data_IF_194198779601
#
_entry.id   IF_194198779601
#
_cell.length_a   1.000
_cell.length_b   1.000
_cell.length_c   1.000
_cell.angle_alpha   90.00
_cell.angle_beta   90.00
_cell.angle_gamma   90.00
#
_symmetry.space_group_name_H-M   'P 1'
#
loop_
_entity.id
_entity.type
_entity.pdbx_description
1 polymer ?
#
# COMPACT_ATOMS: atom_id res chain seq x y z
N UNK A 1 13.75 -1.64 7.72
CA UNK A 1 12.61 -2.52 9.12
C UNK A 1 11.47 -2.71 8.76
N UNK A 2 11.53 -3.97 9.94
CA UNK A 2 10.55 -4.39 9.67
C UNK A 2 9.50 -5.14 11.61
N UNK A 3 8.45 -4.61 11.20
CA UNK A 3 7.17 -4.35 12.70
C UNK A 3 6.60 -5.03 12.68
N UNK A 4 6.11 -6.09 14.18
CA UNK A 4 4.89 -6.54 14.03
C UNK A 4 4.49 -6.86 15.13
N UNK A 5 3.37 -6.52 15.09
CA UNK A 5 2.64 -6.53 16.95
C UNK A 5 2.03 -8.17 17.08
N UNK A 6 2.00 -8.33 18.71
CA UNK A 6 2.14 -9.32 19.26
C UNK A 6 1.10 -9.55 20.63
N UNK A 7 0.65 -10.32 20.91
CA UNK A 7 0.12 -9.99 22.36
C UNK A 7 0.45 -11.54 22.32
N UNK A 8 0.44 -11.95 23.95
CA UNK A 8 0.87 -13.02 24.74
C UNK A 8 -0.79 -12.92 25.00
N UNK A 9 -1.54 -14.45 24.65
CA UNK A 9 -2.07 -14.90 25.45
C UNK A 9 -2.30 -16.26 26.43
N UNK A 10 -1.06 -16.02 26.74
CA UNK A 10 -0.89 -17.67 27.70
C UNK A 10 -0.79 -16.21 29.14
N UNK A 11 -0.98 -17.42 30.44
CA UNK A 11 -1.80 -17.02 31.24
C UNK A 11 0.10 -16.38 32.10
N UNK A 12 1.45 -16.63 31.97
CA UNK A 12 2.33 -16.14 32.43
C UNK A 12 3.31 -15.60 31.58
N UNK A 13 4.49 -15.10 31.53
CA UNK A 13 5.93 -14.19 30.98
C UNK A 13 5.63 -15.17 30.23
N UNK A 14 6.26 -14.42 28.77
CA UNK A 14 6.72 -15.34 27.58
C UNK A 14 8.35 -14.33 27.43
N UNK A 15 9.24 -15.00 27.11
CA UNK A 15 10.70 -14.54 26.68
C UNK A 15 10.59 -14.87 25.09
N UNK A 16 9.92 -13.67 24.50
CA UNK A 16 10.13 -13.37 22.80
C UNK A 16 11.52 -13.06 21.87
N UNK A 17 11.65 -13.90 20.73
CA UNK A 17 12.88 -12.87 20.03
C UNK A 17 11.94 -12.80 18.58
N UNK A 18 12.83 -11.68 17.99
CA UNK A 18 12.10 -11.69 16.14
C UNK A 18 13.43 -11.44 15.51
N UNK A 19 13.13 -12.19 14.63
CA UNK A 19 14.31 -12.66 13.18
C UNK A 19 13.15 -12.15 11.87
N UNK A 20 14.24 -11.60 11.08
CA UNK A 20 13.58 -11.16 9.77
C UNK A 20 14.78 -11.68 9.08
N UNK A 21 14.06 -12.16 8.01
CA UNK A 21 14.82 -12.68 6.83
C UNK A 21 14.59 -12.30 5.58
N UNK A 22 15.52 -11.37 4.81
CA UNK A 22 15.17 -10.55 3.51
C UNK A 22 15.36 -12.12 2.06
N UNK A 23 14.33 -12.19 1.30
CA UNK A 23 14.65 -13.48 0.35
C UNK A 23 14.34 -12.70 -0.67
N UNK A 24 15.21 -13.12 -2.13
CA UNK A 24 15.06 -12.47 -3.36
C UNK A 24 13.83 -13.43 -3.84
N UNK A 25 13.29 -12.89 -5.51
CA UNK A 25 12.09 -13.81 -5.90
C UNK A 25 12.69 -15.30 -6.38
N UNK A 26 14.22 -15.57 -6.34
CA UNK A 26 14.37 -16.69 -7.03
C UNK A 26 14.56 -17.91 -5.44
N UNK A 27 14.11 -17.26 -4.41
CA UNK A 27 14.10 -18.33 -3.19
C UNK A 27 15.50 -18.04 -2.66
N UNK A 28 16.79 -17.11 -3.06
CA UNK A 28 18.29 -17.21 -2.18
C UNK A 28 17.69 -16.13 -0.79
N UNK A 29 18.10 -16.42 0.04
CA UNK A 29 18.30 -15.65 1.28
C UNK A 29 19.30 -14.86 1.07
N UNK A 30 18.81 -13.33 1.03
CA UNK A 30 19.90 -12.27 1.05
C UNK A 30 20.55 -11.71 2.17
N UNK A 31 19.69 -11.87 3.30
CA UNK A 31 20.56 -11.47 4.93
C UNK A 31 19.36 -11.96 5.81
N UNK A 32 19.90 -12.51 6.67
CA UNK A 32 19.10 -12.52 8.18
C UNK A 32 18.98 -11.48 9.27
N UNK A 33 18.52 -11.28 10.03
CA UNK A 33 18.92 -10.58 10.85
C UNK A 33 17.90 -10.34 12.26
N UNK A 34 18.80 -9.76 13.33
CA UNK A 34 17.79 -10.29 14.64
C UNK A 34 17.21 -8.67 15.32
N UNK A 35 16.21 -9.17 15.98
CA UNK A 35 15.21 -7.67 16.07
C UNK A 35 15.14 -7.87 18.04
N UNK A 36 13.98 -7.20 17.87
CA UNK A 36 13.38 -7.12 19.47
C UNK A 36 13.11 -8.75 20.25
N UNK A 37 14.34 -8.82 21.26
CA UNK A 37 14.46 -9.77 22.80
C UNK A 37 13.43 -8.54 23.56
N UNK A 38 12.45 -9.36 24.19
CA UNK A 38 11.61 -8.63 25.40
C UNK A 38 11.18 -9.98 25.86
N UNK A 39 10.77 -9.53 27.15
CA UNK A 39 9.58 -10.16 28.45
C UNK A 39 8.26 -9.90 28.21
N UNK A 40 7.26 -10.73 27.90
CA UNK A 40 5.72 -10.12 27.42
C UNK A 40 4.96 -10.67 28.32
N UNK A 41 4.30 -9.67 29.11
CA UNK A 41 3.85 -10.31 30.18
C UNK A 41 2.19 -10.92 29.91
N UNK A 42 1.43 -11.79 30.83
CA UNK A 42 0.08 -11.90 30.13
C UNK A 42 -0.66 -10.85 30.09
N UNK A 43 -1.63 -10.76 28.63
CA UNK A 43 -2.58 -9.61 28.43
C UNK A 43 -1.88 -8.68 27.38
N UNK A 44 -0.51 -8.84 27.64
CA UNK A 44 0.40 -7.75 26.55
C UNK A 44 0.28 -7.61 25.58
N UNK A 45 0.34 -6.35 24.83
CA UNK A 45 0.93 -6.31 23.58
C UNK A 45 1.89 -5.55 23.20
N UNK A 46 2.69 -6.03 22.66
CA UNK A 46 3.53 -5.33 22.39
C UNK A 46 4.17 -5.11 20.35
N UNK A 47 5.14 -4.19 20.12
CA UNK A 47 5.69 -4.16 18.91
C UNK A 47 6.98 -4.64 18.68
N UNK A 48 6.95 -5.84 17.98
CA UNK A 48 8.32 -6.46 17.67
C UNK A 48 8.86 -5.62 16.82
N UNK A 49 9.80 -4.90 16.71
CA UNK A 49 10.93 -4.34 15.71
C UNK A 49 12.63 -4.93 15.21
N UNK A 50 12.57 -4.85 13.85
CA UNK A 50 14.43 -5.62 13.68
C UNK A 50 14.13 -4.22 12.06
N UNK A 51 15.80 -4.02 11.95
CA UNK A 51 16.06 -2.82 11.19
C UNK A 51 17.58 -3.64 10.85
N UNK A 52 17.65 -3.26 9.08
CA UNK A 52 19.08 -3.72 9.03
C UNK A 52 19.01 -2.89 7.69
N UNK A 53 20.76 -2.34 7.45
CA UNK A 53 21.33 -1.77 6.15
C UNK A 53 20.97 -3.16 4.93
N UNK A 54 20.82 -2.76 3.77
CA UNK A 54 21.14 -3.92 2.60
C UNK A 54 20.93 -2.77 1.51
N UNK A 55 22.36 -3.37 0.89
CA UNK A 55 22.63 -3.09 -0.57
C UNK A 55 22.54 -3.92 -1.80
N UNK A 56 22.36 -3.50 -2.71
CA UNK A 56 22.30 -4.17 -4.00
C UNK A 56 20.81 -4.12 -4.54
N UNK A 57 19.86 -4.10 -3.67
CA UNK A 57 18.75 -4.03 -3.87
C UNK A 57 17.90 -4.10 -5.24
N UNK A 58 17.27 -4.52 -5.96
CA UNK A 58 16.64 -4.40 -7.05
C UNK A 58 15.55 -3.52 -6.62
N UNK A 59 15.20 -2.50 -7.60
CA UNK A 59 14.24 -1.27 -7.41
C UNK A 59 12.87 -1.42 -7.70
N UNK A 60 11.67 -1.88 -7.37
CA UNK A 60 10.34 -1.33 -7.99
C UNK A 60 10.18 -0.32 -8.56
N UNK A 61 9.72 -0.70 -9.69
CA UNK A 61 9.79 0.58 -10.66
C UNK A 61 8.10 0.17 -11.71
N UNK A 62 7.50 1.64 -12.11
CA UNK A 62 7.10 1.04 -13.56
C UNK A 62 7.52 0.30 -14.75
N UNK A 63 6.73 -0.99 -14.69
CA UNK A 63 7.39 -2.28 -15.98
C UNK A 63 8.50 -3.24 -15.44
N UNK A 64 8.83 -2.52 -13.76
CA UNK A 64 9.47 -3.42 -13.65
C UNK A 64 9.09 -3.94 -12.04
N UNK A 65 8.65 -5.01 -11.62
CA UNK A 65 7.56 -5.31 -10.59
C UNK A 65 8.42 -6.24 -9.71
N UNK A 66 9.61 -5.71 -9.64
CA UNK A 66 10.79 -6.32 -9.06
C UNK A 66 9.90 -6.81 -7.18
N UNK A 67 9.82 -8.17 -6.87
CA UNK A 67 9.43 -8.31 -5.45
C UNK A 67 10.61 -8.79 -4.92
N UNK A 68 10.66 -8.85 -3.52
CA UNK A 68 10.96 -9.72 -2.37
C UNK A 68 10.07 -10.43 -1.55
N UNK A 69 10.53 -11.82 -0.59
CA UNK A 69 9.96 -12.19 0.43
C UNK A 69 10.49 -11.24 1.81
N UNK A 70 9.81 -10.99 2.75
CA UNK A 70 10.01 -10.23 3.78
C UNK A 70 9.56 -11.18 4.89
N UNK A 71 10.36 -12.23 5.52
CA UNK A 71 10.13 -13.50 6.54
C UNK A 71 10.48 -13.17 7.59
N UNK A 72 8.85 -13.27 8.74
CA UNK A 72 9.35 -12.71 10.14
C UNK A 72 9.17 -13.91 10.68
N UNK A 73 10.20 -14.38 11.81
CA UNK A 73 9.52 -15.20 12.85
C UNK A 73 9.65 -14.93 14.32
N UNK A 74 8.61 -15.22 14.57
CA UNK A 74 8.66 -15.05 16.21
C UNK A 74 8.78 -16.16 17.18
N UNK A 75 9.87 -16.39 17.35
CA UNK A 75 10.51 -17.27 18.80
C UNK A 75 9.64 -16.80 20.31
N UNK A 76 9.48 -17.72 20.95
CA UNK A 76 8.76 -17.87 22.24
C UNK A 76 9.22 -18.77 22.96
N UNK A 77 10.28 -18.39 24.11
CA UNK A 77 10.97 -19.44 24.90
C UNK A 77 12.14 -20.27 24.45
N UNK A 78 12.66 -19.97 23.38
CA UNK A 78 13.67 -20.77 22.07
C UNK A 78 13.15 -21.85 21.38
N UNK A 79 11.95 -21.49 21.19
CA UNK A 79 11.14 -22.25 19.91
C UNK A 79 10.58 -21.23 18.75
N UNK A 80 10.83 -21.40 17.82
CA UNK A 80 9.99 -21.08 16.86
C UNK A 80 8.35 -21.48 16.73
N UNK A 81 7.74 -19.93 16.58
CA UNK A 81 6.36 -20.33 17.06
C UNK A 81 5.17 -20.23 15.84
N UNK A 82 5.58 -18.81 15.29
CA UNK A 82 5.00 -17.82 14.04
C UNK A 82 6.04 -17.92 13.25
N UNK A 83 5.38 -17.57 12.03
CA UNK A 83 6.42 -16.80 10.85
C UNK A 83 5.32 -16.87 9.63
N UNK A 84 5.41 -15.38 9.19
CA UNK A 84 4.75 -14.40 8.22
C UNK A 84 5.86 -14.15 7.21
N UNK A 85 5.25 -14.72 5.87
CA UNK A 85 5.72 -13.98 4.83
C UNK A 85 5.44 -13.12 4.17
N UNK A 86 5.87 -12.03 3.62
CA UNK A 86 5.44 -10.33 3.33
C UNK A 86 5.75 -10.49 1.86
N UNK A 87 5.11 -10.48 1.07
CA UNK A 87 5.77 -9.86 -1.14
C UNK A 87 5.66 -8.54 -0.79
N UNK A 88 6.86 -7.75 -1.03
CA UNK A 88 6.76 -6.41 -0.72
C UNK A 88 7.76 -6.13 -2.19
N UNK A 89 8.53 -4.72 -1.91
CA UNK A 89 9.26 -4.18 -3.14
C UNK A 89 9.57 -3.04 -2.40
N UNK A 90 10.87 -2.87 -2.79
CA UNK A 90 11.69 -1.60 -1.94
C UNK A 90 11.62 -0.65 -3.13
N UNK A 91 11.50 0.67 -3.21
CA UNK A 91 11.39 1.98 -3.74
C UNK A 91 11.36 3.23 -2.97
N UNK A 92 11.99 4.52 -4.15
CA UNK A 92 12.45 5.62 -3.38
C UNK A 92 11.25 6.05 -4.19
N UNK A 93 9.87 7.09 -3.14
CA UNK A 93 9.61 8.48 -3.78
C UNK A 93 9.79 9.64 -3.02
N UNK A 94 9.43 10.58 -3.76
CA UNK A 94 9.34 11.53 -3.19
C UNK A 94 8.45 13.05 -4.32
N UNK A 95 7.72 13.50 -3.56
CA UNK A 95 6.56 14.24 -4.03
C UNK A 95 6.98 16.02 -3.46
N UNK A 96 6.92 17.02 -4.52
CA UNK A 96 7.05 17.99 -4.50
C UNK A 96 7.28 19.27 -5.56
N UNK A 97 7.60 20.46 -5.55
CA UNK A 97 7.31 21.29 -6.89
C UNK A 97 6.94 21.06 -7.61
N UNK A 98 5.77 20.48 -7.77
CA UNK A 98 4.93 20.13 -8.76
C UNK A 98 5.35 18.62 -9.19
N UNK A 99 6.06 17.49 -9.16
CA UNK A 99 6.94 16.43 -9.28
C UNK A 99 6.74 15.80 -8.78
N UNK A 100 6.69 14.44 -9.36
CA UNK A 100 6.77 13.03 -8.64
C UNK A 100 8.39 12.55 -8.99
N UNK A 101 9.13 11.93 -7.75
CA UNK A 101 10.25 11.19 -8.05
C UNK A 101 9.91 9.73 -7.49
N UNK A 102 10.09 8.83 -8.87
CA UNK A 102 10.54 7.35 -8.52
C UNK A 102 12.09 6.67 -8.85
N UNK A 103 12.25 6.44 -7.47
CA UNK A 103 13.75 5.93 -7.63
C UNK A 103 14.96 6.99 -8.17
N UNK A 104 14.78 7.93 -7.08
CA UNK A 104 15.61 9.03 -8.02
C UNK A 104 14.82 9.87 -9.51
N UNK A 105 14.39 9.28 -10.39
CA UNK A 105 13.68 9.94 -11.51
C UNK A 105 12.04 10.54 -11.55
N UNK A 106 12.09 11.90 -12.21
CA UNK A 106 11.22 12.41 -12.36
C UNK A 106 10.03 11.48 -12.92
N UNK A 107 8.80 10.75 -12.89
CA UNK A 107 7.86 10.22 -13.87
C UNK A 107 6.68 11.30 -13.20
N UNK A 108 5.95 11.72 -15.03
CA UNK A 108 4.91 11.85 -15.29
C UNK A 108 3.84 10.98 -15.04
N UNK A 109 2.32 11.24 -14.53
CA UNK A 109 1.62 10.22 -14.02
C UNK A 109 0.82 10.02 -15.78
N UNK A 110 0.79 8.71 -16.41
CA UNK A 110 -0.16 8.84 -17.26
C UNK A 110 -1.11 7.66 -16.79
N UNK A 111 -1.72 8.02 -16.78
CA UNK A 111 -3.23 6.71 -16.57
C UNK A 111 -4.76 6.42 -17.04
N UNK A 112 -4.90 5.24 -16.55
CA UNK A 112 -6.27 5.04 -16.83
C UNK A 112 -7.52 5.00 -15.62
N UNK A 113 -8.64 5.59 -15.60
CA UNK A 113 -9.42 5.17 -14.68
C UNK A 113 -10.27 3.84 -14.58
N UNK A 114 -9.81 3.13 -13.84
CA UNK A 114 -10.60 1.68 -13.94
C UNK A 114 -11.72 1.02 -12.65
N UNK A 115 -12.77 0.37 -13.26
CA UNK A 115 -13.33 -0.08 -11.89
C UNK A 115 -12.55 -1.27 -11.46
N UNK A 116 -12.53 -2.20 -10.39
CA UNK A 116 -12.11 -3.13 -9.49
C UNK A 116 -12.98 -4.32 -10.54
N UNK A 117 -14.61 -4.31 -11.19
CA UNK A 117 -15.32 -5.25 -11.32
C UNK A 117 -14.47 -6.04 -13.37
N UNK A 118 -13.73 -5.03 -13.55
CA UNK A 118 -13.04 -5.16 -14.80
C UNK A 118 -13.95 -5.16 -16.33
N UNK A 119 -15.30 -5.48 -15.72
CA UNK A 119 -16.15 -5.59 -16.29
C UNK A 119 -16.53 -6.97 -17.37
N UNK A 120 -15.70 -7.96 -16.71
CA UNK A 120 -15.92 -9.09 -17.92
C UNK A 120 -16.82 -10.24 -17.72
N UNK A 121 -17.28 -10.42 -19.06
CA UNK A 121 -18.24 -10.82 -19.02
C UNK A 121 -18.00 -12.79 -18.42
N UNK A 122 -19.01 -13.12 -17.41
CA UNK A 122 -19.29 -13.95 -16.83
C UNK A 122 -18.01 -14.41 -15.36
N UNK A 123 -17.22 -13.72 -15.16
CA UNK A 123 -16.60 -13.36 -14.36
C UNK A 123 -17.35 -12.35 -12.97
N UNK A 124 -17.55 -10.89 -13.65
CA UNK A 124 -18.02 -10.17 -13.03
C UNK A 124 -16.91 -9.82 -12.01
N UNK A 125 -17.22 -9.33 -10.27
CA UNK A 125 -16.21 -8.60 -9.99
C UNK A 125 -15.17 -9.88 -8.63
N UNK A 126 -15.34 -10.57 -9.54
CA UNK A 126 -14.25 -11.95 -9.12
C UNK A 126 -12.94 -12.03 -10.10
N UNK A 127 -12.42 -11.19 -10.43
CA UNK A 127 -11.35 -11.53 -11.36
C UNK A 127 -10.65 -12.20 -10.63
N UNK A 128 -9.81 -13.29 -11.12
CA UNK A 128 -8.79 -14.00 -10.77
C UNK A 128 -7.75 -13.65 -11.53
N UNK A 129 -6.23 -14.03 -10.60
CA UNK A 129 -5.06 -13.02 -10.42
C UNK A 129 -4.60 -12.69 -11.87
N UNK A 130 -4.35 -14.01 -12.89
CA UNK A 130 -3.98 -14.17 -13.91
C UNK A 130 -4.67 -12.57 -15.08
N UNK A 131 -6.10 -12.93 -14.85
CA UNK A 131 -7.00 -11.58 -15.65
C UNK A 131 -5.93 -10.79 -15.22
N UNK A 132 -5.99 -10.15 -13.66
CA UNK A 132 -5.91 -8.86 -13.28
C UNK A 132 -4.53 -8.40 -13.66
N UNK A 133 -3.21 -9.22 -14.23
CA UNK A 133 -2.35 -9.82 -14.57
C UNK A 133 -2.14 -8.89 -15.91
N UNK A 134 -3.13 -9.88 -16.67
CA UNK A 134 -3.19 -9.91 -18.45
C UNK A 134 -3.97 -8.31 -18.57
N UNK A 135 -5.11 -7.99 -17.95
CA UNK A 135 -5.21 -6.40 -17.65
C UNK A 135 -4.48 -4.92 -17.39
N UNK A 136 -4.01 -5.59 -16.35
CA UNK A 136 -2.87 -4.53 -15.62
C UNK A 136 -1.53 -4.23 -16.88
N UNK A 137 -0.99 -5.52 -17.00
CA UNK A 137 0.27 -5.46 -18.17
C UNK A 137 -0.28 -5.24 -19.34
N UNK A 138 -1.32 -5.15 -20.32
CA UNK A 138 -1.74 -4.05 -20.46
C UNK A 138 -1.94 -2.69 -21.25
N UNK A 139 -2.14 -1.93 -19.84
CA UNK A 139 -2.22 -0.60 -19.91
C UNK A 139 -0.54 -0.40 -19.90
N UNK A 140 0.53 -1.33 -19.37
CA UNK A 140 1.98 -0.52 -18.71
C UNK A 140 2.56 -1.28 -20.50
N UNK A 141 1.77 -2.27 -21.24
CA UNK A 141 2.21 -2.24 -22.62
C UNK A 141 1.81 -1.04 -23.54
N UNK A 142 0.55 -0.57 -23.15
CA UNK A 142 0.00 0.80 -24.07
C UNK A 142 0.63 2.00 -23.13
N UNK A 143 2.00 1.88 -22.81
CA UNK A 143 2.62 3.08 -22.05
C UNK A 143 1.90 3.86 -20.44
N UNK A 144 0.65 3.52 -20.04
CA UNK A 144 0.29 3.96 -18.81
C UNK A 144 0.93 3.08 -17.69
N UNK A 145 1.02 4.44 -16.62
CA UNK A 145 1.98 4.02 -15.86
C UNK A 145 1.51 4.12 -14.41
N UNK A 146 -0.18 4.43 -14.48
CA UNK A 146 -1.09 4.56 -13.39
C UNK A 146 -2.07 4.17 -13.65
N UNK A 147 -3.08 3.37 -12.82
CA UNK A 147 -4.06 2.82 -12.94
C UNK A 147 -4.67 3.82 -11.27
N UNK A 148 -5.73 4.12 -11.51
CA UNK A 148 -6.83 4.62 -10.62
C UNK A 148 -8.11 3.93 -10.22
N UNK A 149 -8.16 3.27 -9.29
CA UNK A 149 -9.78 2.33 -8.79
C UNK A 149 -11.01 3.77 -8.81
N UNK A 150 -11.69 3.19 -9.50
CA UNK A 150 -13.20 4.39 -9.26
C UNK A 150 -14.08 3.52 -8.46
N UNK A 151 -14.34 3.34 -7.67
CA UNK A 151 -14.22 4.59 -6.98
C UNK A 151 -14.72 3.47 -5.55
N UNK A 152 -14.19 2.57 -5.40
CA UNK A 152 -13.99 1.56 -4.18
C UNK A 152 -12.41 1.19 -4.05
N UNK A 153 -12.11 0.50 -2.85
CA UNK A 153 -10.94 -0.54 -2.80
C UNK A 153 -10.76 -1.21 -3.44
N UNK A 154 -9.55 -1.57 -4.34
CA UNK A 154 -9.66 -2.44 -5.34
C UNK A 154 -9.28 -3.38 -4.49
N UNK A 155 -9.57 -4.71 -4.76
CA UNK A 155 -9.25 -6.53 -4.51
C UNK A 155 -8.18 -6.22 -4.35
N UNK A 156 -7.23 -7.47 -3.43
CA UNK A 156 -6.08 -7.63 -3.14
C UNK A 156 -5.81 -8.50 -4.18
N UNK A 157 -5.87 -9.19 -5.01
CA UNK A 157 -5.14 -9.77 -6.14
C UNK A 157 -5.26 -8.72 -7.36
N UNK A 158 -6.06 -7.44 -7.52
CA UNK A 158 -5.72 -6.52 -8.05
C UNK A 158 -4.57 -5.51 -7.58
N UNK A 159 -4.47 -5.39 -6.80
CA UNK A 159 -2.94 -4.87 -5.92
C UNK A 159 -2.38 -5.37 -6.32
N UNK A 160 -1.91 -6.53 -5.60
CA UNK A 160 -1.12 -7.59 -6.20
C UNK A 160 -0.68 -7.71 -7.38
N UNK A 161 -1.33 -7.67 -8.62
CA UNK A 161 -1.03 -8.02 -9.92
C UNK A 161 -0.40 -6.70 -10.51
N UNK A 162 -0.90 -5.34 -9.45
CA UNK A 162 -0.17 -3.83 -10.04
C UNK A 162 1.26 -4.44 -9.27
N UNK A 163 2.01 -4.67 -8.73
CA UNK A 163 2.65 -4.91 -7.70
C UNK A 163 3.49 -5.89 -9.02
N UNK A 164 3.12 -6.96 -9.28
CA UNK A 164 3.46 -7.75 -10.38
C UNK A 164 4.28 -7.77 -11.73
N UNK A 165 3.40 -6.76 -12.17
CA UNK A 165 3.55 -6.07 -13.64
C UNK A 165 3.96 -4.60 -13.42
N UNK A 166 4.56 -4.11 -12.13
CA UNK A 166 5.25 -2.61 -12.01
C UNK A 166 4.05 -1.27 -12.45
N UNK A 167 3.13 -1.85 -12.31
CA UNK A 167 2.03 -0.59 -12.18
C UNK A 167 1.69 0.24 -11.77
N UNK A 168 1.76 1.19 -11.42
CA UNK A 168 1.98 2.33 -10.21
C UNK A 168 -0.13 2.53 -10.11
N UNK A 169 -0.59 2.74 -8.77
CA UNK A 169 -1.78 2.64 -8.79
C UNK A 169 -2.03 3.86 -7.24
N UNK A 170 -3.73 4.59 -7.89
CA UNK A 170 -4.26 5.11 -6.70
C UNK A 170 -4.97 4.35 -5.92
N UNK A 171 -5.03 4.30 -4.82
CA UNK A 171 -6.12 3.33 -4.55
C UNK A 171 -6.97 4.07 -3.02
N UNK A 172 -8.30 4.05 -3.54
CA UNK A 172 -9.79 4.52 -2.86
C UNK A 172 -9.68 4.08 -1.50
N UNK A 173 -10.13 4.85 -0.50
CA UNK A 173 -10.52 4.73 0.75
C UNK A 173 -12.32 3.83 0.81
N UNK A 174 -13.16 3.76 -0.52
CA UNK A 174 -14.35 3.37 -0.44
C UNK A 174 -14.98 4.34 -1.40
N UNK A 175 -16.00 3.48 -1.28
CA UNK A 175 -17.49 4.15 -2.43
C UNK A 175 -17.56 6.01 -2.00
N UNK A 176 -17.17 6.78 -2.88
CA UNK A 176 -17.09 7.87 -2.92
C UNK A 176 -17.43 8.89 -4.30
N UNK A 177 -18.03 9.09 -4.40
CA UNK A 177 -18.49 9.93 -5.62
C UNK A 177 -18.29 11.30 -4.90
N UNK A 178 -19.07 11.84 -3.78
CA UNK A 178 -19.11 12.89 -3.39
C UNK A 178 -18.66 12.97 -1.54
N UNK A 179 -18.22 14.11 -0.64
CA UNK A 179 -17.89 14.19 0.00
C UNK A 179 -19.51 13.64 0.81
N UNK A 180 -19.34 13.49 2.66
CA UNK A 180 -20.34 13.02 3.49
C UNK A 180 -20.11 12.96 4.61
N UNK A 181 -20.96 12.92 5.55
CA UNK A 181 -21.20 13.42 6.84
C UNK A 181 -21.30 12.38 7.57
N UNK A 182 -21.54 12.65 9.10
CA UNK A 182 -21.96 11.42 10.45
C UNK A 182 -21.39 9.92 9.77
N UNK A 183 -22.07 9.13 10.05
CA UNK A 183 -21.74 7.25 9.89
C UNK A 183 -21.29 7.26 9.00
N UNK A 184 -21.60 7.75 7.75
CA UNK A 184 -21.33 7.54 6.22
C UNK A 184 -19.61 8.11 6.54
N UNK A 185 -19.26 9.09 6.85
CA UNK A 185 -17.72 9.12 6.95
C UNK A 185 -16.79 8.65 8.34
N UNK A 186 -17.70 8.56 9.29
CA UNK A 186 -16.89 7.30 10.40
C UNK A 186 -16.02 6.41 9.33
N UNK A 187 -17.01 5.57 8.44
CA UNK A 187 -17.38 4.49 8.05
C UNK A 187 -16.05 4.63 6.64
N UNK A 188 -15.91 5.75 6.11
CA UNK A 188 -15.24 5.94 5.13
C UNK A 188 -13.72 6.27 5.97
N UNK A 189 -13.15 6.79 7.17
CA UNK A 189 -12.26 6.63 7.73
C UNK A 189 -11.60 5.84 8.62
N UNK A 190 -12.73 4.61 8.80
CA UNK A 190 -12.25 3.42 9.31
C UNK A 190 -12.15 2.20 7.96
N UNK A 191 -12.67 2.50 6.93
CA UNK A 191 -12.15 1.70 5.60
C UNK A 191 -10.72 2.37 4.88
N UNK A 192 -10.16 3.44 4.83
CA UNK A 192 -9.19 4.16 5.08
C UNK A 192 -7.94 3.23 5.64
N UNK A 193 -8.37 3.35 7.05
CA UNK A 193 -7.45 2.90 7.83
C UNK A 193 -7.36 1.52 7.44
N UNK A 194 -8.07 0.48 7.86
CA UNK A 194 -8.33 -0.91 7.44
C UNK A 194 -7.35 -1.14 5.96
N UNK A 195 -7.70 -0.30 5.13
CA UNK A 195 -7.36 -0.14 3.53
C UNK A 195 -5.60 -0.30 3.61
N UNK A 196 -5.25 0.87 4.24
CA UNK A 196 -3.90 1.46 4.50
C UNK A 196 -3.25 -0.04 5.30
N UNK A 197 -3.55 -0.24 6.25
CA UNK A 197 -2.64 -1.46 6.97
C UNK A 197 -2.92 -2.79 6.28
N UNK A 198 -3.77 -3.18 5.84
CA UNK A 198 -3.97 -4.39 4.99
C UNK A 198 -2.85 -4.31 3.73
N UNK A 199 -3.05 -2.98 3.20
CA UNK A 199 -1.79 -2.80 1.43
C UNK A 199 -0.70 -2.17 1.80
N UNK A 200 -0.43 -1.31 3.24
CA UNK A 200 0.80 -0.70 2.96
C UNK A 200 2.62 -1.26 3.05
N UNK A 201 2.23 -2.41 2.67
CA UNK A 201 3.24 -3.50 2.15
C UNK A 201 3.58 -3.55 0.50
N UNK A 202 2.32 -3.27 -0.47
CA UNK A 202 2.31 -3.41 -1.97
C UNK A 202 2.92 -1.95 -2.14
N UNK A 203 4.21 -2.60 -3.08
CA UNK A 203 5.03 -1.13 -3.41
C UNK A 203 4.52 -0.30 -4.66
N UNK A 204 3.41 -1.09 -5.54
CA UNK A 204 3.09 -0.31 -6.44
C UNK A 204 1.60 1.05 -5.68
N UNK A 205 1.26 1.17 -4.81
CA UNK A 205 0.67 2.09 -4.62
C UNK A 205 1.81 3.18 -3.89
N UNK A 206 1.36 4.04 -4.24
CA UNK A 206 1.90 5.59 -4.25
C UNK A 206 1.14 6.80 -4.03
N UNK A 207 -0.14 6.73 -4.20
CA UNK A 207 -1.24 6.95 -3.88
C UNK A 207 -2.41 6.86 -2.98
N UNK A 208 -2.66 7.39 -2.11
CA UNK A 208 -4.44 7.06 -1.23
C UNK A 208 -4.91 7.88 -1.76
N UNK A 209 -6.22 7.72 -2.08
CA UNK A 209 -7.16 9.08 -1.96
C UNK A 209 -8.25 8.15 -1.56
N UNK A 210 -8.86 9.85 -0.88
CA UNK A 210 -9.55 10.15 0.33
C UNK A 210 -11.49 9.98 0.03
N UNK A 211 -11.27 9.70 -1.13
CA UNK A 211 -12.93 9.93 -2.43
C UNK A 211 -12.35 10.61 -3.88
N UNK A 212 -13.70 10.81 -4.09
CA UNK A 212 -13.70 11.58 -5.96
C UNK A 212 -13.61 13.08 -5.68
N UNK A 213 -15.00 13.74 -5.54
CA UNK A 213 -15.17 15.18 -5.78
C UNK A 213 -15.57 15.71 -4.29
N UNK A 214 -15.69 16.81 -4.06
CA UNK A 214 -15.89 17.51 -2.93
C UNK A 214 -15.53 17.35 -1.93
N UNK A 215 -14.58 16.82 -1.70
CA UNK A 215 -13.99 16.58 0.04
C UNK A 215 -13.34 17.54 0.74
N UNK A 216 -13.81 18.04 1.95
CA UNK A 216 -13.82 18.89 2.13
C UNK A 216 -12.47 19.09 3.03
N UNK A 217 -11.57 20.06 3.41
CA UNK A 217 -10.35 20.47 3.96
C UNK A 217 -10.07 19.84 4.63
N UNK A 218 -11.00 19.90 5.69
CA UNK A 218 -11.38 19.52 7.30
C UNK A 218 -11.26 17.36 7.14
N UNK A 219 -11.88 17.30 6.12
CA UNK A 219 -12.12 15.79 6.13
C UNK A 219 -11.09 15.46 5.32
N UNK A 220 -10.02 16.13 4.37
CA UNK A 220 -8.70 15.96 3.67
C UNK A 220 -7.86 15.39 5.16
N UNK A 221 -7.55 16.70 5.92
CA UNK A 221 -6.87 17.18 6.92
C UNK A 221 -6.81 15.61 8.23
N UNK A 222 -7.91 14.98 8.13
CA UNK A 222 -8.08 13.28 9.07
C UNK A 222 -7.56 12.54 8.44
N UNK A 223 -8.36 12.79 7.17
CA UNK A 223 -7.61 11.46 6.21
C UNK A 223 -5.93 11.47 6.19
N UNK A 224 -5.48 12.88 5.98
CA UNK A 224 -3.82 12.51 5.99
C UNK A 224 -3.66 11.97 7.49
N UNK A 225 -4.23 12.59 8.63
CA UNK A 225 -3.89 12.19 10.11
C UNK A 225 -3.54 10.50 10.70
N UNK A 226 -4.93 9.84 9.44
CA UNK A 226 -4.98 8.16 9.52
C UNK A 226 -3.81 7.23 8.59
N UNK A 227 -3.45 8.51 7.31
CA UNK A 227 -2.33 8.07 6.85
C UNK A 227 -0.81 8.16 7.75
N UNK A 228 -0.82 9.33 8.00
CA UNK A 228 0.05 9.70 9.02
C UNK A 228 0.55 8.83 10.03
N UNK A 229 -0.51 8.14 10.81
CA UNK A 229 -0.39 7.52 11.42
C UNK A 229 -0.06 5.68 11.16
N UNK A 230 -0.91 5.70 10.04
CA UNK A 230 -0.63 3.68 10.02
C UNK A 230 0.43 3.29 8.77
N UNK A 231 1.05 4.50 7.87
CA UNK A 231 2.01 4.52 7.45
C UNK A 231 2.67 5.57 6.68
N UNK A 232 3.54 5.61 8.18
CA UNK A 232 4.76 7.26 8.08
C UNK A 232 5.72 7.00 7.46
N UNK A 233 5.67 5.79 6.91
CA UNK A 233 7.61 5.58 5.91
C UNK A 233 6.85 5.17 4.54
N UNK A 234 5.92 4.79 4.14
CA UNK A 234 5.50 4.59 2.67
C UNK A 234 5.72 5.39 1.85
N UNK A 235 6.31 6.74 2.25
CA UNK A 235 6.61 6.95 1.01
C UNK A 235 5.48 7.42 0.19
N UNK A 236 4.14 7.66 0.43
CA UNK A 236 2.78 7.46 -0.42
C UNK A 236 2.21 9.37 -0.19
N UNK A 237 1.99 9.71 -1.51
CA UNK A 237 0.65 10.91 -1.56
C UNK A 237 -0.10 10.36 -1.35
N UNK A 238 -1.26 11.45 -0.46
CA UNK A 238 -2.93 11.72 -0.49
C UNK A 238 -3.62 12.42 -1.07
N UNK A 239 -4.34 12.47 -0.76
CA UNK A 239 -4.93 13.56 -2.07
C UNK A 239 -6.80 12.76 -2.30
N UNK A 240 -6.89 13.71 -3.02
CA UNK A 240 -8.54 13.40 -4.19
C UNK A 240 -8.57 13.71 -5.64
N UNK A 241 -9.52 13.64 -6.08
CA UNK A 241 -9.41 14.32 -7.32
C UNK A 241 -10.65 16.10 -6.67
N UNK A 242 -10.23 16.96 -7.85
CA UNK A 242 -10.61 18.05 -7.52
C UNK A 242 -9.74 18.85 -6.51
N UNK A 243 -8.95 18.60 -6.00
CA UNK A 243 -8.36 19.36 -4.55
C UNK A 243 -7.10 20.39 -4.82
N UNK A 244 -7.00 20.48 -6.35
CA UNK A 244 -5.84 21.83 -6.59
C UNK A 244 -5.62 23.21 -5.52
N UNK A 245 -7.08 23.01 -4.93
CA UNK A 245 -7.21 24.39 -3.97
C UNK A 245 -7.11 24.15 -2.45
N UNK A 246 -7.02 22.72 -2.14
CA UNK A 246 -6.72 22.34 -0.98
C UNK A 246 -5.48 22.37 -0.89
N UNK A 247 -4.25 23.00 0.63
CA UNK A 247 -3.53 22.95 0.80
C UNK A 247 -2.85 21.42 1.47
N UNK A 248 -3.58 20.91 1.74
CA UNK A 248 -3.37 20.22 3.01
C UNK A 248 -3.23 19.00 2.09
N UNK A 249 -3.99 18.68 0.37
CA UNK A 249 -3.90 17.42 -0.51
C UNK A 249 -2.45 17.97 -1.11
N UNK A 250 -1.81 16.38 -1.21
CA UNK A 250 -0.92 16.31 -1.60
C UNK A 250 -0.33 16.06 -3.19
N UNK A 251 -1.33 16.04 -3.80
CA UNK A 251 -1.66 15.49 -5.17
C UNK A 251 -3.11 16.30 -5.45
N UNK A 252 -3.24 16.58 -6.86
CA UNK A 252 -5.27 16.47 -7.35
C UNK A 252 -4.92 15.66 -8.37
N UNK A 253 -5.84 15.21 -8.87
CA UNK A 253 -6.06 14.34 -9.82
C UNK A 253 -6.98 15.29 -10.97
N UNK A 254 -6.91 15.36 -11.95
CA UNK A 254 -8.12 16.14 -13.15
C UNK A 254 -8.20 14.57 -14.04
N UNK A 255 -9.71 14.86 -14.02
CA UNK A 255 -9.49 14.33 -15.59
C UNK A 255 -10.34 14.92 -16.71
N UNK A 256 -9.91 14.91 -18.05
CA UNK A 256 -10.19 15.27 -18.93
C UNK A 256 -11.22 14.65 -19.57
N UNK A 257 -12.47 15.25 -19.48
CA UNK A 257 -13.66 15.37 -20.53
C UNK A 257 -13.17 15.89 -21.72
N UNK A 258 -13.04 15.73 -23.31
CA UNK A 258 -12.59 15.91 -24.23
C UNK A 258 -13.61 16.84 -24.83
N UNK A 259 -14.53 17.00 -24.32
CA UNK A 259 -16.37 18.10 -24.83
C UNK A 259 -16.69 18.86 -24.04
N UNK A 260 -15.52 19.46 -23.60
CA UNK A 260 -16.23 21.13 -22.49
C UNK A 260 -15.66 21.92 -24.15
N UNK A 261 -16.99 21.86 -25.07
CA UNK A 261 -16.59 23.41 -26.22
C UNK A 261 -17.00 24.62 -25.33
#
# INVERSE_FOLDING_TARGET
HAESEIRNEYNRDKQVSYQVELIDRDGTSIQTFEGTKAVVKPGETITLKAASEVDNLHFWSWGYGYLYTVKTSLWVDGRKVDEVATRTGFRKTRFGKGMIWLNDRVIQMKGFAQRTSNEWPGVGMSVPAWLSDYSNHLMVEGNANLVRWMHVTPWKQDIESCDRVGLIQAMQAGDAEKDCEGRQWEQRTELMRDAIIYNRNNPSILFYECGNESISREHMIEMKAIRDLYDPHGGRAIGSREMLDIREAEYGGEMLYINKS
#
